data_IF_668078003690
#
_entry.id   IF_668078003690
#
_cell.length_a   1.000
_cell.length_b   1.000
_cell.length_c   1.000
_cell.angle_alpha   90.00
_cell.angle_beta   90.00
_cell.angle_gamma   90.00
#
_symmetry.space_group_name_H-M   'P 1'
#
loop_
_entity.id
_entity.type
_entity.pdbx_description
1 polymer ?
#
# COMPACT_ATOMS: atom_id res chain seq x y z
N UNK A 1 -43.37 0.06 -46.47
CA UNK A 1 -42.14 0.57 -47.49
C UNK A 1 -41.44 1.19 -46.97
N UNK A 2 -40.01 0.95 -46.89
CA UNK A 2 -38.68 1.75 -46.45
C UNK A 2 -38.71 2.58 -47.42
N UNK A 3 -38.67 4.00 -47.67
CA UNK A 3 -38.39 4.90 -48.52
C UNK A 3 -36.80 4.58 -48.86
N UNK A 4 -36.63 5.10 -50.30
CA UNK A 4 -34.96 5.39 -50.72
C UNK A 4 -34.02 5.37 -49.54
N UNK A 5 -34.40 6.91 -48.71
CA UNK A 5 -33.43 7.79 -48.03
C UNK A 5 -33.25 6.68 -46.42
N UNK A 6 -34.27 5.94 -46.11
CA UNK A 6 -34.17 4.60 -45.54
C UNK A 6 -33.20 3.75 -45.38
N UNK A 7 -33.46 3.44 -47.20
CA UNK A 7 -32.69 2.49 -47.57
C UNK A 7 -31.41 2.74 -47.70
N UNK A 8 -30.89 4.04 -48.72
CA UNK A 8 -29.75 4.92 -48.70
C UNK A 8 -28.94 4.26 -47.22
N UNK A 9 -29.78 4.86 -46.20
CA UNK A 9 -29.08 5.46 -44.89
C UNK A 9 -28.42 3.71 -44.03
N UNK A 10 -29.54 2.85 -44.26
CA UNK A 10 -29.31 1.71 -43.74
C UNK A 10 -28.47 0.81 -44.92
N UNK A 11 -28.03 1.31 -46.03
CA UNK A 11 -27.08 0.68 -46.52
C UNK A 11 -25.60 1.34 -46.40
N UNK A 12 -25.25 2.42 -45.94
CA UNK A 12 -24.43 3.39 -45.42
C UNK A 12 -23.94 2.62 -44.10
N UNK A 13 -24.87 2.73 -42.98
CA UNK A 13 -24.13 1.82 -42.07
C UNK A 13 -24.20 0.34 -42.12
N UNK A 14 -24.58 -0.38 -42.98
CA UNK A 14 -24.63 -2.30 -43.38
C UNK A 14 -25.44 -2.33 -42.33
N UNK A 15 -26.60 -2.04 -42.33
CA UNK A 15 -28.17 -2.91 -41.78
C UNK A 15 -28.90 -3.38 -43.00
N UNK A 16 -28.64 -3.08 -43.88
CA UNK A 16 -29.36 -3.36 -45.35
C UNK A 16 -28.62 -5.37 -45.16
N UNK A 17 -29.56 -6.30 -45.38
CA UNK A 17 -28.78 -7.45 -45.41
C UNK A 17 -29.48 -8.30 -46.62
N UNK A 18 -29.26 -9.64 -46.83
CA UNK A 18 -30.17 -10.51 -47.35
C UNK A 18 -30.33 -10.13 -48.73
N UNK A 19 -31.78 -9.82 -49.19
CA UNK A 19 -32.63 -9.89 -50.38
C UNK A 19 -33.31 -8.39 -50.38
N UNK A 20 -32.88 -7.41 -49.57
CA UNK A 20 -33.06 -6.11 -49.18
C UNK A 20 -32.20 -5.32 -50.15
N UNK A 21 -30.83 -5.67 -49.70
CA UNK A 21 -29.33 -5.36 -49.78
C UNK A 21 -29.42 -5.61 -51.65
N UNK A 22 -29.93 -6.77 -51.90
CA UNK A 22 -29.70 -7.11 -53.33
C UNK A 22 -30.39 -6.60 -54.60
N UNK A 23 -31.89 -5.85 -53.59
CA UNK A 23 -32.61 -5.35 -54.67
C UNK A 23 -32.36 -3.90 -54.58
N UNK A 24 -31.62 -3.26 -53.62
CA UNK A 24 -31.04 -1.45 -53.47
C UNK A 24 -29.93 -1.26 -53.97
N UNK A 25 -29.37 -2.56 -54.27
CA UNK A 25 -27.95 -2.17 -54.95
C UNK A 25 -28.33 -2.40 -56.98
N UNK A 26 -29.34 -3.31 -57.17
CA UNK A 26 -29.73 -2.92 -58.39
C UNK A 26 -30.73 -2.06 -58.89
N UNK A 27 -31.21 -0.97 -57.89
CA UNK A 27 -32.10 -0.26 -57.82
C UNK A 27 -30.87 1.10 -58.59
N UNK A 28 -29.78 1.33 -57.95
CA UNK A 28 -28.62 1.99 -57.92
C UNK A 28 -28.16 2.51 -59.20
N UNK A 29 -28.35 3.74 -60.23
CA UNK A 29 -28.23 4.00 -61.29
C UNK A 29 -26.86 3.69 -62.00
N UNK A 30 -25.58 3.76 -60.60
CA UNK A 30 -24.33 3.51 -60.85
C UNK A 30 -23.95 3.33 -59.21
N UNK A 31 -23.60 2.08 -59.32
CA UNK A 31 -23.20 1.49 -58.06
C UNK A 31 -22.01 1.89 -57.65
N UNK A 32 -20.84 1.98 -58.93
CA UNK A 32 -19.26 2.45 -58.46
C UNK A 32 -19.80 4.28 -57.79
N UNK A 33 -20.24 4.91 -58.50
CA UNK A 33 -20.05 6.29 -57.94
C UNK A 33 -21.07 6.38 -56.56
N UNK A 34 -21.99 5.24 -56.15
CA UNK A 34 -22.46 5.15 -54.77
C UNK A 34 -21.78 4.72 -53.68
N UNK A 35 -20.59 4.15 -53.90
CA UNK A 35 -19.48 3.57 -52.97
C UNK A 35 -18.77 4.18 -52.94
N UNK A 36 -18.26 5.00 -53.49
CA UNK A 36 -17.51 5.89 -54.01
C UNK A 36 -18.27 7.21 -52.24
N UNK A 37 -19.55 7.53 -53.02
CA UNK A 37 -20.21 8.42 -52.00
C UNK A 37 -19.83 7.71 -50.71
N UNK A 38 -20.68 6.56 -50.23
CA UNK A 38 -20.54 5.64 -49.22
C UNK A 38 -19.31 6.18 -48.62
N UNK A 39 -17.81 5.54 -49.29
CA UNK A 39 -16.66 5.56 -48.78
C UNK A 39 -16.40 7.06 -48.32
N UNK A 40 -16.90 8.37 -48.83
CA UNK A 40 -16.55 9.43 -48.75
C UNK A 40 -17.25 9.84 -47.55
N UNK A 41 -18.67 9.92 -47.36
CA UNK A 41 -19.61 9.77 -46.11
C UNK A 41 -18.84 9.11 -44.85
N UNK A 42 -18.17 8.19 -45.04
CA UNK A 42 -17.54 7.62 -43.92
C UNK A 42 -16.53 8.58 -43.84
N UNK A 43 -15.63 8.53 -44.69
CA UNK A 43 -14.50 9.43 -44.67
C UNK A 43 -14.84 10.78 -43.38
N UNK A 44 -16.34 11.49 -43.80
CA UNK A 44 -16.30 12.80 -43.31
C UNK A 44 -16.85 12.46 -41.84
N UNK A 45 -17.46 11.01 -41.64
CA UNK A 45 -17.64 11.16 -40.38
C UNK A 45 -16.56 10.61 -39.53
N UNK A 46 -15.46 9.62 -39.76
CA UNK A 46 -14.18 9.81 -39.23
C UNK A 46 -13.56 11.05 -38.54
N UNK A 47 -13.62 12.17 -39.78
CA UNK A 47 -12.93 13.46 -39.80
C UNK A 47 -13.73 14.12 -38.41
N UNK A 48 -15.26 14.15 -38.88
CA UNK A 48 -15.86 14.83 -37.49
C UNK A 48 -16.09 14.42 -36.47
N UNK A 49 -16.10 13.11 -36.13
CA UNK A 49 -15.98 12.25 -34.80
C UNK A 49 -14.45 12.31 -34.48
N UNK A 50 -13.30 12.52 -35.04
CA UNK A 50 -11.95 13.26 -34.81
C UNK A 50 -11.95 14.74 -34.10
N UNK A 51 -12.33 15.38 -35.31
CA UNK A 51 -12.29 17.08 -34.92
C UNK A 51 -13.21 17.30 -33.64
N UNK A 52 -14.55 16.86 -33.45
CA UNK A 52 -15.47 16.89 -32.49
C UNK A 52 -15.38 16.10 -31.02
N UNK A 53 -14.43 15.27 -31.14
CA UNK A 53 -13.91 14.97 -29.90
C UNK A 53 -14.60 15.11 -28.56
N UNK A 54 -15.84 13.73 -28.10
CA UNK A 54 -16.37 14.64 -27.37
C UNK A 54 -15.66 14.95 -25.98
N UNK A 55 -15.93 16.37 -25.23
CA UNK A 55 -15.25 16.70 -23.67
C UNK A 55 -15.64 15.51 -23.35
N UNK A 56 -14.18 14.90 -22.40
CA UNK A 56 -14.33 13.60 -21.73
C UNK A 56 -15.52 14.22 -20.27
N UNK A 57 -15.76 12.95 -20.42
CA UNK A 57 -16.92 13.03 -19.59
C UNK A 57 -16.51 12.87 -17.81
N UNK A 58 -16.85 14.07 -17.36
CA UNK A 58 -16.33 14.48 -16.15
C UNK A 58 -16.69 12.66 -14.82
N UNK A 59 -17.40 12.52 -15.51
CA UNK A 59 -17.72 11.32 -14.55
C UNK A 59 -17.81 10.06 -15.35
N UNK A 60 -16.32 9.85 -15.81
CA UNK A 60 -15.96 8.39 -16.78
C UNK A 60 -16.32 7.52 -16.68
N UNK A 61 -15.96 6.81 -15.10
CA UNK A 61 -15.68 5.76 -14.46
C UNK A 61 -17.34 5.24 -14.11
N UNK A 62 -18.35 6.11 -13.52
CA UNK A 62 -19.62 5.89 -13.31
C UNK A 62 -20.14 5.46 -14.64
N UNK A 63 -20.18 5.66 -15.72
CA UNK A 63 -21.08 5.38 -17.28
C UNK A 63 -20.01 4.55 -17.77
N UNK A 64 -18.70 4.63 -17.41
CA UNK A 64 -18.19 3.00 -18.00
C UNK A 64 -18.51 1.92 -17.22
N UNK A 65 -18.59 1.57 -16.02
CA UNK A 65 -18.95 0.47 -15.14
C UNK A 65 -20.76 0.08 -15.34
N UNK A 66 -21.42 1.30 -15.63
CA UNK A 66 -23.04 0.74 -15.80
C UNK A 66 -23.02 0.36 -17.28
N UNK A 67 -22.43 1.01 -18.28
CA UNK A 67 -22.61 0.67 -19.39
C UNK A 67 -21.91 -0.80 -19.68
N UNK A 68 -20.59 -1.16 -18.89
CA UNK A 68 -20.32 -2.57 -18.55
C UNK A 68 -21.44 -3.61 -17.87
N UNK A 69 -21.46 -3.38 -17.23
CA UNK A 69 -22.20 -4.09 -16.62
C UNK A 69 -23.94 -4.39 -17.60
N UNK A 70 -24.15 -3.58 -18.45
CA UNK A 70 -24.99 -3.63 -19.40
C UNK A 70 -24.68 -4.20 -20.07
N UNK A 71 -23.47 -4.50 -20.81
CA UNK A 71 -23.44 -5.42 -21.84
C UNK A 71 -23.22 -6.35 -21.94
N UNK A 72 -22.37 -6.35 -20.05
CA UNK A 72 -22.23 -7.83 -19.89
C UNK A 72 -23.57 -8.69 -19.53
N UNK A 73 -24.66 -7.99 -19.12
CA UNK A 73 -25.93 -8.87 -18.93
C UNK A 73 -26.47 -9.19 -20.17
N UNK A 74 -26.55 -8.16 -21.07
CA UNK A 74 -26.87 -8.20 -22.49
C UNK A 74 -26.32 -9.10 -23.35
N UNK A 75 -24.89 -9.15 -23.65
CA UNK A 75 -23.99 -9.90 -24.26
C UNK A 75 -23.73 -11.43 -23.48
N UNK A 76 -24.73 -11.71 -22.57
CA UNK A 76 -25.09 -13.52 -22.12
C UNK A 76 -23.55 -14.18 -21.89
N UNK A 77 -22.43 -13.39 -22.48
CA UNK A 77 -21.01 -14.39 -21.59
C UNK A 77 -20.59 -14.55 -20.52
N UNK A 78 -20.65 -15.82 -20.09
CA UNK A 78 -20.31 -15.69 -18.21
C UNK A 78 -19.05 -15.50 -18.77
N UNK A 79 -18.87 -14.48 -17.34
CA UNK A 79 -17.82 -14.47 -17.01
C UNK A 79 -16.20 -14.86 -17.79
N UNK A 80 -15.42 -14.22 -18.76
CA UNK A 80 -14.13 -13.83 -19.35
C UNK A 80 -13.33 -13.33 -17.59
N UNK A 81 -13.23 -14.15 -16.69
CA UNK A 81 -12.37 -13.81 -15.83
C UNK A 81 -10.90 -14.47 -16.95
N UNK A 82 -10.61 -13.33 -17.24
CA UNK A 82 -9.43 -14.14 -18.54
C UNK A 82 -8.72 -12.54 -18.96
N UNK A 83 -8.45 -11.82 -17.54
CA UNK A 83 -7.68 -10.83 -17.94
C UNK A 83 -6.67 -10.44 -16.61
N UNK A 84 -7.00 -11.06 -15.27
CA UNK A 84 -6.56 -10.78 -13.94
C UNK A 84 -5.29 -11.94 -13.98
N UNK A 85 -5.31 -12.93 -14.50
CA UNK A 85 -4.27 -14.47 -13.79
C UNK A 85 -2.88 -14.11 -14.10
N UNK A 86 -2.83 -13.33 -14.81
CA UNK A 86 -1.46 -13.18 -15.58
C UNK A 86 -0.58 -12.17 -14.93
N UNK A 87 -0.72 -11.18 -13.96
CA UNK A 87 -0.13 -9.83 -13.53
C UNK A 87 0.06 -10.46 -11.79
N UNK A 88 -0.81 -11.29 -11.29
CA UNK A 88 -0.81 -11.52 -9.82
C UNK A 88 0.11 -12.66 -9.34
N UNK A 89 0.90 -13.53 -10.31
CA UNK A 89 1.75 -14.31 -9.73
C UNK A 89 3.07 -13.66 -10.00
N UNK A 90 3.19 -12.37 -10.42
CA UNK A 90 4.49 -12.05 -10.24
C UNK A 90 4.42 -10.98 -9.34
N UNK A 91 3.54 -9.83 -8.52
CA UNK A 91 3.30 -9.66 -8.06
C UNK A 91 3.55 -10.16 -6.47
N UNK A 92 2.85 -11.70 -6.53
CA UNK A 92 2.40 -12.09 -5.05
C UNK A 92 4.44 -12.57 -5.05
N UNK A 93 4.99 -13.48 -5.87
CA UNK A 93 6.39 -13.60 -5.43
C UNK A 93 7.15 -12.61 -5.13
N UNK A 94 6.96 -11.19 -6.03
CA UNK A 94 7.97 -9.93 -5.10
C UNK A 94 7.48 -9.46 -3.89
N UNK A 95 6.35 -9.86 -3.18
CA UNK A 95 6.06 -9.73 -2.08
C UNK A 95 6.53 -10.23 -0.95
N UNK A 96 6.61 -11.70 -1.59
CA UNK A 96 7.03 -12.74 -0.60
C UNK A 96 9.01 -12.21 -0.30
N UNK A 97 9.04 -12.00 -1.48
CA UNK A 97 10.86 -12.08 -1.94
C UNK A 97 11.14 -10.33 -0.75
N UNK A 98 9.91 -8.99 -0.73
CA UNK A 98 10.50 -8.20 -0.72
C UNK A 98 9.94 -7.99 1.15
N UNK A 99 9.56 -8.90 1.34
CA UNK A 99 8.78 -9.37 2.64
C UNK A 99 9.99 -10.21 3.54
N UNK A 100 10.45 -10.72 3.05
CA UNK A 100 11.40 -11.81 3.34
C UNK A 100 12.71 -10.91 3.70
N UNK A 101 13.28 -10.10 2.60
CA UNK A 101 14.23 -9.69 2.65
C UNK A 101 14.29 -8.09 3.51
N UNK A 102 13.35 -7.96 4.02
CA UNK A 102 12.69 -6.92 5.21
C UNK A 102 12.71 -7.53 6.80
N UNK A 103 12.34 -9.20 6.55
CA UNK A 103 12.60 -9.39 7.86
C UNK A 103 14.27 -9.76 7.67
N UNK A 104 14.80 -10.21 7.41
CA UNK A 104 16.13 -10.17 7.22
C UNK A 104 17.37 -9.35 7.50
N UNK A 105 16.47 -8.21 7.06
CA UNK A 105 17.64 -6.78 7.52
C UNK A 105 16.92 -6.47 8.84
N UNK A 106 16.36 -6.68 9.35
CA UNK A 106 15.48 -6.10 10.60
C UNK A 106 16.17 -7.46 11.78
N UNK A 107 16.45 -8.89 11.26
CA UNK A 107 17.11 -9.76 12.14
C UNK A 107 18.30 -9.49 11.92
N UNK A 108 19.35 -8.70 11.34
CA UNK A 108 20.33 -8.35 10.80
C UNK A 108 20.78 -7.15 12.25
N UNK A 109 20.07 -5.99 11.91
CA UNK A 109 19.71 -5.47 12.88
C UNK A 109 19.56 -5.66 13.95
N UNK A 110 18.60 -6.07 14.50
CA UNK A 110 18.11 -6.59 15.88
C UNK A 110 19.43 -7.31 16.92
N UNK A 111 20.24 -8.45 15.47
CA UNK A 111 21.10 -8.95 16.29
C UNK A 111 23.02 -8.31 16.27
N UNK A 112 22.71 -7.05 15.82
CA UNK A 112 24.00 -6.24 16.15
C UNK A 112 23.48 -5.17 16.93
N UNK A 113 21.77 -4.79 16.91
CA UNK A 113 21.54 -4.17 18.33
C UNK A 113 22.04 -4.74 19.46
N UNK A 114 21.26 -6.20 19.96
CA UNK A 114 21.83 -7.07 20.93
C UNK A 114 23.47 -7.49 21.21
N UNK A 115 24.24 -7.76 20.07
CA UNK A 115 25.65 -7.48 19.51
C UNK A 115 26.01 -6.58 20.23
N UNK A 116 26.02 -5.37 20.14
CA UNK A 116 26.54 -3.70 20.67
C UNK A 116 25.93 -3.30 22.39
N UNK A 117 24.69 -4.62 22.27
CA UNK A 117 24.21 -4.41 23.88
C UNK A 117 24.98 -5.45 24.49
N UNK A 118 26.68 -5.26 24.79
CA UNK A 118 27.57 -6.26 25.38
C UNK A 118 26.99 -6.49 26.62
N UNK A 119 26.29 -7.31 27.43
CA UNK A 119 26.11 -7.51 29.04
C UNK A 119 27.48 -6.95 29.76
N UNK A 120 28.66 -7.11 29.21
CA UNK A 120 29.41 -6.36 29.93
C UNK A 120 29.52 -4.72 30.46
N UNK A 121 28.52 -4.34 29.80
CA UNK A 121 28.14 -2.89 29.98
C UNK A 121 26.72 -2.87 30.79
N UNK A 122 26.31 -3.64 32.13
CA UNK A 122 25.09 -3.38 32.61
C UNK A 122 26.38 -2.71 34.07
N UNK A 123 25.67 -1.13 33.15
CA UNK A 123 25.73 -0.25 34.45
C UNK A 123 27.06 -0.16 35.51
N UNK A 124 28.32 0.36 35.25
CA UNK A 124 29.20 1.02 36.32
C UNK A 124 28.33 2.26 37.38
N UNK A 125 26.78 2.09 36.69
CA UNK A 125 26.44 3.14 37.94
C UNK A 125 24.75 2.47 38.50
N UNK A 126 25.28 1.08 38.65
CA UNK A 126 23.80 0.64 39.45
C UNK A 126 24.48 0.71 40.63
N UNK A 127 24.26 1.81 41.53
CA UNK A 127 24.49 1.57 42.82
C UNK A 127 23.38 0.95 43.60
N UNK A 128 23.28 -0.48 43.73
CA UNK A 128 22.60 -1.28 44.81
C UNK A 128 22.71 -0.28 45.92
N UNK A 129 21.40 0.54 46.25
CA UNK A 129 21.48 1.01 47.46
C UNK A 129 20.82 0.31 48.35
N UNK A 130 21.21 -0.60 49.22
CA UNK A 130 20.82 -1.16 50.43
C UNK A 130 20.42 -0.43 51.21
N UNK A 131 19.20 -0.13 51.64
CA UNK A 131 18.78 0.65 52.71
C UNK A 131 18.81 -0.42 53.84
N UNK A 132 19.50 -0.62 54.56
CA UNK A 132 19.90 -1.23 55.97
C UNK A 132 19.41 -0.19 56.86
N UNK A 133 18.10 -0.32 57.07
CA UNK A 133 16.93 0.11 58.91
C UNK A 133 17.78 -0.02 59.25
N UNK A 134 18.70 1.15 60.32
CA UNK A 134 19.00 0.87 61.74
C UNK A 134 18.05 0.82 62.50
N UNK A 135 17.95 0.22 63.65
CA UNK A 135 16.98 -0.35 64.59
C UNK A 135 16.43 1.51 65.27
N UNK A 136 15.45 1.70 64.97
CA UNK A 136 15.05 2.64 65.59
C UNK A 136 14.92 3.40 66.99
N UNK A 137 14.95 2.52 67.80
CA UNK A 137 15.28 2.66 69.10
C UNK A 137 16.84 3.21 69.31
N UNK A 138 17.98 3.32 68.73
CA UNK A 138 19.41 3.92 69.17
C UNK A 138 19.64 5.62 68.06
N UNK A 139 18.65 5.40 66.82
CA UNK A 139 19.02 7.08 66.39
C UNK A 139 17.70 7.01 65.28
N UNK A 140 16.82 7.64 65.88
CA UNK A 140 15.10 8.07 65.13
C UNK A 140 15.93 8.78 63.46
N UNK A 141 16.73 9.38 63.17
CA UNK A 141 17.29 9.89 61.81
C UNK A 141 18.69 9.49 61.28
N UNK A 142 19.47 8.11 61.86
CA UNK A 142 20.15 8.16 60.90
C UNK A 142 20.12 7.03 59.84
N UNK A 143 21.08 7.65 58.86
CA UNK A 143 21.03 6.73 57.87
C UNK A 143 22.10 6.60 57.42
N UNK A 144 22.56 4.75 56.89
CA UNK A 144 23.39 4.69 56.47
C UNK A 144 23.55 3.98 55.15
N UNK A 145 24.34 5.00 54.36
CA UNK A 145 24.53 4.08 53.31
C UNK A 145 25.81 3.50 52.77
N UNK A 146 25.69 2.79 52.16
CA UNK A 146 27.52 1.71 51.80
C UNK A 146 27.05 1.61 50.81
N UNK A 147 28.49 2.58 50.13
CA UNK A 147 28.93 2.47 48.57
C UNK A 147 29.89 0.96 48.85
N UNK A 148 29.65 -0.19 47.80
CA UNK A 148 30.86 -1.30 47.59
C UNK A 148 31.61 -1.25 46.32
N UNK A 149 32.61 -0.58 45.80
CA UNK A 149 33.15 -1.06 44.72
C UNK A 149 34.08 -2.47 44.49
N UNK A 150 33.04 -2.87 43.49
CA UNK A 150 33.97 -4.78 43.91
C UNK A 150 35.14 -4.29 42.90
N UNK A 151 35.60 -3.11 42.16
CA UNK A 151 37.17 -3.45 41.55
C UNK A 151 38.30 -2.99 42.61
N UNK A 152 38.22 -2.44 43.45
CA UNK A 152 38.85 -1.96 44.37
C UNK A 152 39.01 -2.20 46.13
N UNK A 153 38.11 -3.37 46.04
CA UNK A 153 37.89 -3.92 47.49
C UNK A 153 38.00 -2.46 48.57
N UNK A 154 37.43 -1.69 48.39
CA UNK A 154 37.17 -0.29 49.36
C UNK A 154 35.36 -0.03 49.60
N UNK A 155 34.86 -0.38 50.50
CA UNK A 155 33.80 -0.21 51.16
C UNK A 155 33.74 1.68 51.64
N UNK A 156 33.10 2.44 50.91
CA UNK A 156 32.63 3.81 51.57
C UNK A 156 31.25 3.89 52.02
N UNK A 157 31.54 3.73 53.74
CA UNK A 157 30.43 4.42 54.35
C UNK A 157 30.02 5.79 54.76
N UNK A 158 28.79 6.28 53.91
CA UNK A 158 27.99 7.34 54.28
C UNK A 158 27.58 6.70 55.10
N UNK A 159 27.40 7.78 56.36
CA UNK A 159 26.33 8.28 57.38
C UNK A 159 26.42 9.49 57.31
N UNK A 160 24.61 9.82 57.67
CA UNK A 160 24.33 11.10 57.64
C UNK A 160 22.94 10.77 59.07
N UNK A 161 23.40 11.44 59.74
CA UNK A 161 22.74 12.09 60.79
C UNK A 161 22.77 11.46 62.50
N UNK A 162 23.55 10.48 62.23
CA UNK A 162 24.94 9.56 63.50
C UNK A 162 24.77 10.86 64.35
N UNK A 163 24.21 11.12 65.27
CA UNK A 163 25.12 12.16 66.28
C UNK A 163 26.35 11.59 66.57
N UNK A 164 27.61 12.52 66.55
CA UNK A 164 28.84 12.77 66.79
C UNK A 164 29.27 12.02 67.51
N UNK A 165 30.06 10.67 67.59
CA UNK A 165 30.16 9.97 68.95
C UNK A 165 31.41 10.65 69.21
N UNK A 166 31.48 10.62 70.84
CA UNK A 166 32.52 11.43 71.59
C UNK A 166 34.17 10.79 70.96
N UNK A 167 35.13 11.75 70.80
CA UNK A 167 36.48 11.08 70.27
C UNK A 167 36.76 9.50 71.27
N UNK A 168 36.31 10.20 72.24
CA UNK A 168 36.94 8.80 73.29
C UNK A 168 36.25 7.36 73.20
N UNK A 169 35.95 7.36 72.35
CA UNK A 169 35.32 5.45 71.70
C UNK A 169 36.15 4.67 71.20
N UNK A 170 37.32 5.44 70.39
CA UNK A 170 37.92 5.16 69.66
C UNK A 170 39.54 4.23 70.03
N UNK A 171 39.53 4.13 71.32
CA UNK A 171 40.15 3.43 71.90
C UNK A 171 40.22 2.34 73.42
N UNK A 172 39.52 0.89 72.74
CA UNK A 172 39.96 -0.13 73.36
C UNK A 172 40.22 -1.46 72.81
#
# INVERSE_FOLDING_TARGET
MKTFEEKWTAWLDGQLTGRELSEFEASLPDKAAAETEKADARKLGALLKRELSARPLTNEEFFSHQLGERIMRESGEPSREREVETSTWWTIRRLLWTGAASLAVFLVFTIFVMRDKNPAEESQYLTQILNARVDPVVSPNATISMFEAKQDRATILWTEGLQSLPADYAAK
#
